data_IF_600479877477
#
_entry.id   IF_600479877477
#
_cell.length_a   1.000
_cell.length_b   1.000
_cell.length_c   1.000
_cell.angle_alpha   90.00
_cell.angle_beta   90.00
_cell.angle_gamma   90.00
#
_symmetry.space_group_name_H-M   'P 1'
#
loop_
_entity.id
_entity.type
_entity.pdbx_description
1 polymer ?
#
# COMPACT_ATOMS: atom_id res chain seq x y z
N UNK A 1 -13.93 15.32 2.79
CA UNK A 1 -14.01 16.05 2.33
C UNK A 1 -14.42 15.54 0.56
N UNK A 2 -15.19 16.31 0.21
CA UNK A 2 -15.42 16.16 -1.49
C UNK A 2 -15.06 16.96 -2.51
N UNK A 3 -14.34 17.23 -3.43
CA UNK A 3 -14.35 17.90 -4.37
C UNK A 3 -14.67 17.34 -5.19
N UNK A 4 -15.21 18.36 -6.38
CA UNK A 4 -15.23 18.23 -8.04
C UNK A 4 -14.02 18.44 -8.97
N UNK A 5 -13.53 17.32 -9.63
CA UNK A 5 -12.58 17.44 -10.41
C UNK A 5 -13.02 16.88 -11.87
N UNK A 6 -12.06 17.36 -13.01
CA UNK A 6 -12.70 17.10 -14.31
C UNK A 6 -11.67 15.89 -14.98
N UNK A 7 -12.36 15.16 -15.63
CA UNK A 7 -11.40 14.26 -15.81
C UNK A 7 -10.78 14.63 -17.19
N UNK A 8 -9.23 14.67 -17.34
CA UNK A 8 -8.16 14.88 -18.35
C UNK A 8 -8.66 14.03 -19.64
N UNK A 9 -8.29 14.22 -20.55
CA UNK A 9 -8.47 13.47 -22.06
C UNK A 9 -8.03 12.58 -21.92
N UNK A 10 -6.81 11.92 -21.39
CA UNK A 10 -6.61 10.61 -20.83
C UNK A 10 -6.69 9.68 -19.84
N UNK A 11 -8.24 10.62 -19.06
CA UNK A 11 -9.01 9.65 -18.27
C UNK A 11 -8.09 10.16 -16.67
N UNK A 12 -7.14 11.00 -17.09
CA UNK A 12 -6.25 11.40 -15.92
C UNK A 12 -7.20 12.28 -14.67
N UNK A 13 -7.29 11.79 -13.82
CA UNK A 13 -7.69 12.95 -12.33
C UNK A 13 -6.71 13.48 -11.51
N UNK A 14 -6.62 15.37 -11.51
CA UNK A 14 -5.27 15.70 -10.64
C UNK A 14 -5.83 15.65 -9.38
N UNK A 15 -5.02 15.20 -8.35
CA UNK A 15 -5.36 14.89 -7.04
C UNK A 15 -4.37 16.45 -6.37
N UNK A 16 -5.56 17.83 -6.11
CA UNK A 16 -5.21 19.01 -5.46
C UNK A 16 -4.42 18.60 -3.54
N UNK A 17 -3.67 19.58 -4.07
CA UNK A 17 -2.66 19.65 -2.74
C UNK A 17 -3.12 19.26 -1.39
N UNK A 18 -4.70 19.36 -0.86
CA UNK A 18 -5.15 19.31 0.12
C UNK A 18 -6.07 17.85 0.21
N UNK A 19 -5.88 17.17 -0.70
CA UNK A 19 -6.90 15.94 -1.26
C UNK A 19 -5.33 14.84 -0.81
N UNK A 20 -4.44 15.45 -1.10
CA UNK A 20 -3.23 14.63 -1.54
C UNK A 20 -2.56 14.39 0.09
N UNK A 21 -2.89 15.73 0.90
CA UNK A 21 -2.08 16.36 2.24
C UNK A 21 -3.26 15.25 3.33
N UNK A 22 -4.39 15.07 3.34
CA UNK A 22 -5.54 14.21 3.53
C UNK A 22 -5.36 13.22 3.67
N UNK A 23 -4.85 12.68 2.36
CA UNK A 23 -4.78 11.32 1.56
C UNK A 23 -3.44 10.57 2.00
N UNK A 24 -2.02 11.42 3.19
CA UNK A 24 -0.84 11.46 2.84
C UNK A 24 -0.10 10.79 1.93
N UNK A 25 -0.42 11.29 0.58
CA UNK A 25 -0.04 10.97 -0.54
C UNK A 25 0.87 12.20 -0.85
N UNK A 26 2.72 11.84 -1.03
CA UNK A 26 3.06 13.04 -1.35
C UNK A 26 4.11 12.41 -3.32
N UNK A 27 4.29 13.55 -3.92
CA UNK A 27 5.17 13.25 -4.94
C UNK A 27 5.69 12.12 -5.03
N UNK A 28 6.18 11.13 -5.86
CA UNK A 28 6.88 9.73 -5.69
C UNK A 28 6.83 8.64 -5.02
N UNK A 29 5.43 8.84 -4.40
CA UNK A 29 4.93 7.98 -3.31
C UNK A 29 3.86 7.02 -4.67
N UNK A 30 4.41 5.91 -4.21
CA UNK A 30 3.27 4.51 -5.29
C UNK A 30 1.77 4.53 -4.56
N UNK A 31 1.27 4.27 -5.33
CA UNK A 31 -0.34 4.15 -4.84
C UNK A 31 -1.14 2.90 -5.24
N UNK A 32 -1.84 2.18 -4.59
CA UNK A 32 -2.31 1.00 -5.58
C UNK A 32 -4.02 2.12 -5.49
N UNK A 33 -4.66 1.55 -7.22
CA UNK A 33 -5.84 2.25 -7.66
C UNK A 33 -6.80 0.84 -7.71
N UNK A 34 -8.03 0.25 -7.19
CA UNK A 34 -9.20 -0.33 -6.80
C UNK A 34 -9.62 0.12 -7.07
N UNK A 35 -10.69 -0.17 -8.56
CA UNK A 35 -11.89 -0.25 -9.40
C UNK A 35 -12.94 -0.96 -9.06
N UNK A 36 -13.73 -0.81 -8.21
CA UNK A 36 -15.43 -0.78 -7.72
C UNK A 36 -16.48 -0.61 -9.15
N UNK A 37 -17.35 -1.51 -8.56
CA UNK A 37 -18.79 -0.47 -9.57
C UNK A 37 -19.14 0.80 -8.88
N UNK A 38 -18.55 2.14 -9.63
CA UNK A 38 -19.29 3.36 -9.14
C UNK A 38 -18.07 3.74 -8.81
N UNK A 39 -16.97 3.67 -7.95
CA UNK A 39 -16.24 4.24 -7.33
C UNK A 39 -14.61 3.50 -7.83
N UNK A 40 -14.33 4.47 -7.40
CA UNK A 40 -12.28 3.69 -7.28
C UNK A 40 -11.33 4.58 -5.70
N UNK A 41 -10.97 3.66 -5.21
CA UNK A 41 -10.12 3.72 -3.97
C UNK A 41 -8.69 4.18 -4.30
N UNK A 42 -8.39 4.73 -4.06
CA UNK A 42 -6.67 5.27 -3.94
C UNK A 42 -5.76 5.20 -2.69
N UNK A 43 -4.99 4.54 -2.79
CA UNK A 43 -4.25 3.94 -1.28
C UNK A 43 -2.70 4.32 -1.06
N UNK A 44 -2.30 5.14 -0.93
CA UNK A 44 -0.64 5.07 -0.59
C UNK A 44 -0.48 3.49 -0.60
N UNK A 45 0.52 3.02 -1.42
CA UNK A 45 1.74 1.88 -0.63
C UNK A 45 2.53 3.05 0.25
N UNK A 46 2.69 2.00 1.62
CA UNK A 46 3.82 2.86 2.18
C UNK A 46 5.20 2.08 1.68
N UNK A 47 6.30 2.90 2.13
CA UNK A 47 7.74 2.50 1.95
C UNK A 47 7.99 1.86 3.31
N UNK A 48 9.56 0.78 2.99
CA UNK A 48 9.59 -0.06 4.18
C UNK A 48 10.00 0.64 5.40
N UNK A 49 10.56 1.98 4.60
CA UNK A 49 11.32 2.99 5.88
C UNK A 49 9.98 3.61 6.77
N UNK A 50 8.53 3.73 5.93
CA UNK A 50 7.44 3.97 6.54
C UNK A 50 6.89 3.20 7.95
N UNK A 51 7.04 1.86 6.72
CA UNK A 51 6.64 0.76 7.57
C UNK A 51 7.32 0.27 8.89
N UNK A 52 8.25 0.56 9.08
CA UNK A 52 9.96 0.31 10.17
C UNK A 52 9.65 1.60 11.04
N UNK A 53 9.33 2.37 10.67
CA UNK A 53 8.91 3.75 11.89
C UNK A 53 7.85 3.58 12.78
N UNK A 54 7.06 2.77 11.95
CA UNK A 54 5.63 2.17 13.04
C UNK A 54 6.19 1.60 13.96
N UNK A 55 5.37 1.90 15.48
CA UNK A 55 5.22 1.04 15.75
C UNK A 55 5.05 -0.43 16.17
N UNK A 56 6.00 -1.68 16.09
CA UNK A 56 5.84 -2.87 15.72
C UNK A 56 4.79 -3.86 16.14
N UNK A 57 3.73 -4.44 14.74
CA UNK A 57 2.65 -4.44 15.24
C UNK A 57 2.13 -5.39 16.21
N UNK A 58 3.40 -6.09 15.94
CA UNK A 58 3.62 -7.78 16.85
C UNK A 58 4.93 -7.80 17.36
N UNK A 59 4.82 -8.05 18.67
CA UNK A 59 5.95 -8.80 19.06
C UNK A 59 5.61 -10.36 19.40
N UNK A 60 7.52 -10.64 19.00
CA UNK A 60 7.67 -12.08 18.95
C UNK A 60 9.16 -12.94 19.89
N UNK A 61 8.79 -13.76 20.34
CA UNK A 61 9.66 -14.65 20.12
C UNK A 61 10.94 -14.97 19.02
N UNK A 62 12.42 -15.34 19.56
CA UNK A 62 13.38 -15.90 18.95
C UNK A 62 12.58 -17.09 17.85
N UNK A 63 11.82 -18.33 18.77
CA UNK A 63 11.45 -19.54 18.13
C UNK A 63 10.31 -18.96 17.18
N UNK A 64 9.40 -18.04 17.74
CA UNK A 64 8.35 -18.11 17.06
C UNK A 64 8.57 -17.41 15.18
N UNK A 65 10.18 -16.36 15.60
CA UNK A 65 10.54 -15.54 14.00
C UNK A 65 11.36 -16.66 13.32
N UNK A 66 11.94 -18.12 13.95
CA UNK A 66 12.39 -19.29 13.04
C UNK A 66 11.27 -19.93 12.42
N UNK A 67 10.57 -20.21 13.12
CA UNK A 67 9.01 -20.63 12.55
C UNK A 67 8.42 -19.67 11.45
N UNK A 68 8.23 -18.78 11.62
CA UNK A 68 7.89 -18.33 10.46
C UNK A 68 8.51 -17.83 9.50
N UNK A 69 10.09 -17.70 9.47
CA UNK A 69 11.26 -17.82 8.32
C UNK A 69 11.04 -19.30 7.54
N UNK A 70 10.93 -20.17 8.35
CA UNK A 70 10.82 -21.60 7.64
C UNK A 70 9.60 -21.78 6.88
N UNK A 71 8.40 -21.69 7.54
CA UNK A 71 6.92 -20.88 6.72
C UNK A 71 7.08 -20.40 5.32
N UNK A 72 7.90 -19.41 5.39
CA UNK A 72 7.75 -18.15 4.71
C UNK A 72 8.55 -18.96 3.61
N UNK A 73 9.72 -19.69 3.68
CA UNK A 73 10.82 -20.12 2.97
C UNK A 73 9.84 -21.33 1.89
N UNK A 74 9.30 -22.52 2.62
CA UNK A 74 8.23 -23.12 2.19
C UNK A 74 7.50 -22.68 0.97
N UNK A 75 6.63 -21.37 1.60
CA UNK A 75 5.31 -21.28 0.32
C UNK A 75 6.34 -20.38 -0.72
N UNK A 76 7.67 -20.22 -0.64
CA UNK A 76 8.23 -19.34 -1.78
C UNK A 76 8.44 -20.62 -2.32
N UNK A 77 9.15 -21.57 -2.29
CA UNK A 77 9.94 -22.72 -2.78
C UNK A 77 8.39 -23.28 -3.48
N UNK A 78 7.51 -23.68 -2.88
CA UNK A 78 5.99 -24.35 -3.42
C UNK A 78 5.56 -23.14 -4.77
N UNK A 79 5.89 -22.09 -4.57
CA UNK A 79 5.63 -21.37 -5.77
C UNK A 79 6.40 -21.02 -6.61
N UNK A 80 7.60 -21.22 -6.83
CA UNK A 80 8.75 -21.47 -7.64
C UNK A 80 8.62 -22.23 -8.51
N UNK A 81 8.08 -23.66 -8.32
CA UNK A 81 8.42 -24.88 -8.60
C UNK A 81 6.88 -25.12 -9.51
N UNK A 82 5.90 -24.30 -9.25
CA UNK A 82 4.63 -24.51 -10.43
C UNK A 82 4.79 -23.71 -11.12
#
# INVERSE_FOLDING_TARGET
MATIAKVGKKGEVVLKKPERDIAGIKPGDKVIIIGRPGEIIIRKIPSLEELLRKPPKIKLTIEELKKLREEVRKEIEERLLK
#
